data_IF_012157534837
#
_entry.id   IF_012157534837
#
_cell.length_a   1.000
_cell.length_b   1.000
_cell.length_c   1.000
_cell.angle_alpha   90.00
_cell.angle_beta   90.00
_cell.angle_gamma   90.00
#
_symmetry.space_group_name_H-M   'P 1'
#
loop_
_entity.id
_entity.type
_entity.pdbx_description
1 polymer ?
#
# COMPACT_ATOMS: atom_id res chain seq x y z
N UNK A 1 0.68 -11.50 10.20
CA UNK A 1 1.49 -10.56 10.30
C UNK A 1 3.37 -11.31 10.56
N UNK A 2 4.11 -10.68 9.33
CA UNK A 2 5.73 -11.38 9.38
C UNK A 2 6.54 -10.54 10.40
N UNK A 3 6.60 -11.07 11.82
CA UNK A 3 7.07 -10.14 12.68
C UNK A 3 8.79 -9.37 12.08
N UNK A 4 9.61 -10.43 11.61
CA UNK A 4 11.05 -10.21 11.11
C UNK A 4 11.24 -10.01 9.29
N UNK A 5 11.23 -8.79 8.59
CA UNK A 5 11.58 -8.53 7.58
C UNK A 5 13.23 -8.34 7.33
N UNK A 6 13.85 -9.13 6.87
CA UNK A 6 15.63 -8.63 6.87
C UNK A 6 16.16 -7.92 6.23
N UNK A 7 15.65 -7.52 4.86
CA UNK A 7 15.31 -6.10 4.18
C UNK A 7 14.76 -5.30 4.63
N UNK A 8 14.65 -5.16 5.95
CA UNK A 8 14.02 -3.88 6.36
C UNK A 8 14.67 -3.60 7.38
N UNK A 9 14.75 -2.13 8.04
CA UNK A 9 14.97 -1.48 9.02
C UNK A 9 14.42 -1.46 9.95
N UNK A 10 15.02 -1.70 11.43
CA UNK A 10 13.98 -1.67 12.73
C UNK A 10 12.98 -0.59 12.14
N UNK A 11 13.49 0.60 12.32
CA UNK A 11 12.34 1.71 11.74
C UNK A 11 11.23 1.26 11.49
N UNK A 12 11.52 0.72 10.19
CA UNK A 12 10.38 0.49 9.02
C UNK A 12 9.60 -0.45 9.92
N UNK A 13 9.49 -1.57 10.75
CA UNK A 13 9.31 -2.53 11.73
C UNK A 13 8.51 -1.98 12.49
N UNK A 14 8.92 -0.74 13.14
CA UNK A 14 8.13 -0.50 14.45
C UNK A 14 7.47 1.14 13.36
N UNK A 15 7.45 1.21 12.50
CA UNK A 15 6.62 2.30 11.92
C UNK A 15 5.53 2.23 11.06
N UNK A 16 5.56 0.60 10.66
CA UNK A 16 4.49 0.04 10.03
C UNK A 16 3.33 -0.14 10.79
N UNK A 17 3.74 -0.87 12.45
CA UNK A 17 2.94 -1.29 13.33
C UNK A 17 2.19 0.24 13.91
N UNK A 18 2.94 1.19 14.07
CA UNK A 18 1.97 2.74 14.51
C UNK A 18 1.51 3.12 13.51
N UNK A 19 1.80 2.72 11.87
CA UNK A 19 0.79 3.36 10.88
C UNK A 19 -0.41 2.73 10.98
N UNK A 20 -0.82 1.43 10.94
CA UNK A 20 -1.63 0.51 11.67
C UNK A 20 -2.77 1.11 12.71
N UNK A 21 -1.94 0.85 13.62
CA UNK A 21 -2.77 1.62 14.56
C UNK A 21 -3.58 2.88 14.21
N UNK A 22 -2.58 3.75 14.25
CA UNK A 22 -3.01 5.19 13.67
C UNK A 22 -3.74 5.17 12.49
N UNK A 23 -3.82 4.03 11.39
CA UNK A 23 -5.13 3.60 10.20
C UNK A 23 -6.34 3.14 10.74
N UNK A 24 -6.45 2.64 12.14
CA UNK A 24 -7.68 2.40 13.01
C UNK A 24 -7.88 0.98 12.14
N UNK A 25 -6.41 0.16 11.67
CA UNK A 25 -6.69 -1.20 11.47
C UNK A 25 -7.24 -0.78 10.06
N UNK A 26 -7.64 0.41 9.56
CA UNK A 26 -8.16 0.10 7.91
C UNK A 26 -7.78 0.55 6.74
N UNK A 27 -7.68 0.47 5.70
CA UNK A 27 -6.81 0.37 3.77
C UNK A 27 -7.13 1.83 3.84
N UNK A 28 -5.96 2.51 3.87
CA UNK A 28 -6.09 3.85 3.38
C UNK A 28 -6.98 4.29 2.02
N UNK A 29 -6.87 3.00 1.29
CA UNK A 29 -7.39 3.67 -0.34
C UNK A 29 -9.39 3.57 0.25
N UNK A 30 -9.47 1.95 0.51
CA UNK A 30 -10.91 1.59 0.55
C UNK A 30 -12.14 1.73 1.71
N UNK A 31 -10.98 1.62 3.19
CA UNK A 31 -11.39 2.12 4.30
C UNK A 31 -11.97 1.08 4.63
N UNK A 32 -12.19 -0.14 4.51
CA UNK A 32 -12.08 -1.30 4.99
C UNK A 32 -10.95 -2.14 6.25
N UNK A 33 -11.79 -2.74 7.20
CA UNK A 33 -11.14 -3.11 8.24
C UNK A 33 -10.43 -4.29 7.71
N UNK A 34 -8.89 -4.18 8.48
CA UNK A 34 -7.94 -5.20 8.06
C UNK A 34 -7.99 -6.46 8.93
N UNK A 35 -7.79 -7.84 8.71
CA UNK A 35 -7.49 -8.72 9.28
C UNK A 35 -5.73 -8.70 9.69
N UNK A 36 -5.66 -9.83 10.56
CA UNK A 36 -3.83 -10.17 11.14
C UNK A 36 -3.25 -10.39 9.86
N UNK A 37 -3.65 -10.56 8.33
CA UNK A 37 -2.65 -11.24 7.33
C UNK A 37 -3.27 -10.41 6.10
N UNK A 38 -4.40 -9.56 6.12
CA UNK A 38 -4.77 -8.91 4.71
C UNK A 38 -4.47 -7.90 4.58
N UNK A 39 -2.91 -7.42 5.15
CA UNK A 39 -2.34 -6.13 4.71
C UNK A 39 -1.26 -5.78 4.79
N UNK A 40 -0.43 -4.92 4.05
CA UNK A 40 0.90 -4.71 3.31
C UNK A 40 0.98 -3.35 4.12
N UNK A 41 1.83 -3.12 4.16
CA UNK A 41 3.23 -1.48 4.68
C UNK A 41 3.23 -1.26 3.26
N UNK A 42 2.79 -0.20 2.27
CA UNK A 42 3.06 0.58 1.24
C UNK A 42 4.24 1.37 1.47
N UNK A 43 5.24 1.32 0.65
CA UNK A 43 5.96 3.04 0.83
C UNK A 43 5.73 3.44 -0.02
N UNK A 44 4.83 4.79 0.03
CA UNK A 44 4.43 5.93 -1.23
C UNK A 44 5.28 6.22 -2.03
N UNK A 45 6.51 7.09 -1.56
CA UNK A 45 7.71 6.54 -2.48
C UNK A 45 8.98 5.29 -2.05
N UNK A 46 9.19 4.82 -3.29
CA UNK A 46 9.50 3.15 -3.34
C UNK A 46 11.31 3.45 -2.63
N UNK A 47 11.39 3.13 -1.52
CA UNK A 47 12.56 2.85 -0.87
C UNK A 47 13.82 2.89 -1.00
N UNK A 48 14.18 1.81 -2.36
CA UNK A 48 14.98 1.54 -3.16
C UNK A 48 15.82 3.17 -4.01
N UNK A 49 14.72 4.02 -3.95
CA UNK A 49 15.21 5.48 -4.15
C UNK A 49 15.60 6.24 -3.18
N UNK A 50 15.07 6.47 -2.20
CA UNK A 50 14.71 7.21 -1.21
C UNK A 50 15.79 7.19 0.15
N UNK A 51 15.66 5.50 0.39
CA UNK A 51 15.94 4.95 1.58
C UNK A 51 15.46 5.48 2.82
N UNK A 52 14.31 6.05 2.58
CA UNK A 52 13.27 6.33 3.46
C UNK A 52 12.14 6.20 3.80
N UNK A 53 12.52 5.19 5.41
CA UNK A 53 11.47 4.19 6.15
C UNK A 53 10.78 5.16 6.75
N UNK A 54 10.23 6.24 7.11
CA UNK A 54 9.99 7.19 7.80
C UNK A 54 8.59 7.11 7.68
N UNK A 55 8.20 7.02 8.58
CA UNK A 55 6.80 7.01 9.29
C UNK A 55 6.19 7.85 8.01
N UNK A 56 6.29 8.70 7.59
CA UNK A 56 5.27 9.83 6.93
C UNK A 56 4.80 9.09 5.74
N UNK A 57 6.32 8.19 4.99
CA UNK A 57 6.47 7.47 3.71
C UNK A 57 5.83 6.48 4.05
N UNK A 58 5.17 5.99 5.06
CA UNK A 58 4.33 4.67 5.00
C UNK A 58 2.92 4.46 5.02
N UNK A 59 2.11 4.07 4.42
CA UNK A 59 0.34 3.54 4.53
C UNK A 59 -0.05 2.45 4.60
N UNK A 60 -0.63 1.86 5.15
CA UNK A 60 -1.44 0.99 5.14
C UNK A 60 -2.20 0.35 4.21
N UNK A 61 -2.49 -0.64 3.28
CA UNK A 61 -3.29 -1.17 1.89
C UNK A 61 -3.69 -2.50 2.37
N UNK A 62 -5.06 -3.00 1.60
CA UNK A 62 -5.11 -4.05 1.43
C UNK A 62 -4.71 -4.56 0.35
N UNK A 63 -4.25 -6.18 0.23
CA UNK A 63 -4.10 -6.66 -0.41
C UNK A 63 -3.91 -6.38 -1.57
N UNK A 64 -4.89 -6.17 -2.05
CA UNK A 64 -5.11 -6.41 -3.34
C UNK A 64 -5.16 -4.75 -4.23
N UNK A 65 -5.48 -4.04 -3.27
CA UNK A 65 -5.59 -2.71 -3.31
C UNK A 65 -3.76 -2.21 -3.78
N UNK A 66 -2.64 -3.21 -2.74
CA UNK A 66 -1.50 -2.77 -3.08
C UNK A 66 -0.74 -3.54 -4.15
N UNK A 67 -1.31 -4.61 -4.75
CA UNK A 67 -1.17 -5.27 -6.10
C UNK A 67 -1.81 -4.38 -6.88
N UNK A 68 -2.94 -3.92 -7.03
CA UNK A 68 -3.06 -3.10 -8.01
C UNK A 68 -1.99 -2.00 -8.22
N UNK A 69 -1.36 -1.24 -7.01
CA UNK A 69 -0.70 -0.07 -7.08
C UNK A 69 0.39 -0.42 -7.88
N UNK A 70 1.17 -1.59 -7.90
CA UNK A 70 2.61 -2.02 -8.46
C UNK A 70 1.81 -2.74 -9.59
N UNK A 71 1.03 -3.40 -9.95
CA UNK A 71 0.35 -4.14 -11.39
C UNK A 71 1.08 -3.11 -12.91
N UNK A 72 1.53 -3.92 -14.04
CA UNK A 72 1.79 -3.34 -15.32
C UNK A 72 0.69 -4.01 -16.18
N UNK A 73 0.48 -4.95 -15.87
CA UNK A 73 -0.67 -6.12 -17.04
C UNK A 73 -1.71 -5.12 -16.86
N UNK A 74 -1.82 -4.70 -18.10
CA UNK A 74 -3.29 -4.44 -18.43
C UNK A 74 -4.93 -4.96 -17.89
N UNK A 75 -4.49 -6.90 -18.59
CA UNK A 75 -5.71 -7.22 -17.72
C UNK A 75 -5.44 -7.58 -16.15
N UNK A 76 -4.86 -8.06 -16.06
CA UNK A 76 -4.37 -8.19 -14.54
C UNK A 76 -5.36 -7.05 -14.10
N UNK A 77 -4.66 -5.83 -14.39
CA UNK A 77 -5.37 -4.50 -13.42
C UNK A 77 -7.08 -4.43 -14.03
N UNK A 78 -7.54 -4.51 -14.92
CA UNK A 78 -8.45 -4.72 -15.05
C UNK A 78 -9.69 -6.05 -14.37
N UNK A 79 -9.00 -6.99 -14.05
CA UNK A 79 -9.92 -7.85 -12.78
C UNK A 79 -9.33 -6.98 -11.65
N UNK A 80 -8.60 -6.76 -11.58
CA UNK A 80 -8.55 -5.98 -9.63
C UNK A 80 -9.37 -4.93 -9.82
N UNK A 81 -9.30 -3.95 -10.50
CA UNK A 81 -10.78 -2.65 -10.54
C UNK A 81 -11.89 -3.59 -10.66
N UNK A 82 -12.41 -4.48 -10.82
CA UNK A 82 -13.77 -5.51 -11.37
C UNK A 82 -13.95 -5.72 -9.88
N UNK A 83 -12.96 -6.37 -9.64
CA UNK A 83 -13.15 -6.69 -8.24
C UNK A 83 -13.28 -5.89 -6.99
N UNK A 84 -12.70 -5.11 -6.96
CA UNK A 84 -12.55 -3.82 -6.10
C UNK A 84 -13.78 -2.86 -6.10
N UNK A 85 -14.09 -2.61 -7.12
CA UNK A 85 -15.42 -1.92 -7.61
C UNK A 85 -14.63 -0.33 -6.50
N UNK A 86 -13.90 0.03 -7.18
CA UNK A 86 -13.66 1.42 -6.48
C UNK A 86 -14.54 2.76 -7.16
N UNK A 87 -14.74 3.44 -6.12
CA UNK A 87 -15.42 4.88 -6.20
C UNK A 87 -14.26 5.51 -7.17
N UNK A 88 -14.68 6.50 -7.27
CA UNK A 88 -13.55 7.82 -8.13
C UNK A 88 -12.69 8.57 -7.15
N UNK A 89 -13.15 8.48 -6.26
CA UNK A 89 -11.99 9.26 -4.52
C UNK A 89 -10.79 7.85 -4.41
N UNK A 90 -11.17 7.26 -4.23
CA UNK A 90 -10.56 5.83 -4.29
C UNK A 90 -9.53 5.71 -5.41
N UNK A 91 -10.04 5.53 -6.89
CA UNK A 91 -9.41 5.44 -7.97
C UNK A 91 -8.67 6.74 -7.80
N UNK A 92 -8.26 7.71 -7.46
CA UNK A 92 -7.66 8.96 -7.54
C UNK A 92 -6.72 9.07 -6.35
N UNK A 93 -6.87 7.80 -5.09
CA UNK A 93 -5.94 7.66 -4.30
C UNK A 93 -5.07 6.50 -4.83
N UNK A 94 -5.58 5.85 -5.54
CA UNK A 94 -4.57 4.52 -6.27
C UNK A 94 -3.91 4.90 -7.61
N UNK A 95 -3.63 6.05 -7.87
CA UNK A 95 -3.45 6.41 -9.21
C UNK A 95 -2.41 7.52 -8.38
N UNK A 96 -2.37 8.12 -7.30
CA UNK A 96 -1.56 9.38 -6.65
C UNK A 96 -0.67 8.25 -5.92
N UNK A 97 -0.90 7.42 -5.46
CA UNK A 97 0.07 6.08 -4.34
C UNK A 97 1.20 5.67 -6.22
N UNK A 98 0.38 5.03 -7.04
CA UNK A 98 1.21 4.47 -8.34
C UNK A 98 2.59 5.69 -8.96
N UNK A 99 2.09 6.87 -9.20
CA UNK A 99 2.92 7.87 -9.54
C UNK A 99 4.19 8.21 -8.75
N UNK A 100 3.57 8.21 -7.47
CA UNK A 100 4.75 8.62 -6.12
C UNK A 100 5.28 7.40 -6.36
N UNK A 101 5.38 6.04 -6.80
CA UNK A 101 6.14 4.75 -6.82
C UNK A 101 7.24 5.21 -7.96
N UNK A 102 7.03 6.16 -8.67
CA UNK A 102 7.68 6.11 -10.17
C UNK A 102 7.01 5.12 -11.04
N UNK A 103 6.23 4.31 -10.76
CA UNK A 103 5.27 3.39 -12.01
C UNK A 103 4.07 3.58 -12.42
N UNK A 104 4.39 5.04 -12.96
CA UNK A 104 3.15 5.88 -13.54
C UNK A 104 2.53 4.94 -14.52
N UNK A 105 1.50 4.00 -14.10
CA UNK A 105 1.08 2.91 -15.05
C UNK A 105 -0.42 2.48 -15.19
N UNK A 106 -1.30 3.33 -14.42
CA UNK A 106 -2.74 3.17 -14.25
C UNK A 106 -3.32 4.70 -14.37
#
# INVERSE_FOLDING_TARGET
>A
MKQFIPSRSIEFIDNRISRFIAQYGKCAVIGIELGLDDWYCHDKTTYYLTKDDSYRNLTILNESVHRLIHKRNQEKIQVLLNALKLNKKQLEKVHELSEQCLNGVI
#
